data_IF_433951154286
#
_entry.id   IF_433951154286
#
_cell.length_a   1.000
_cell.length_b   1.000
_cell.length_c   1.000
_cell.angle_alpha   90.00
_cell.angle_beta   90.00
_cell.angle_gamma   90.00
#
_symmetry.space_group_name_H-M   'P 1'
#
loop_
_entity.id
_entity.type
_entity.pdbx_description
1 polymer ?
#
# COMPACT_ATOMS: atom_id res chain seq x y z
N UNK A 1 -10.98 21.13 -11.89
CA UNK A 1 -10.34 21.52 -12.62
C UNK A 1 -9.54 20.42 -13.53
N UNK A 2 -11.22 20.68 -15.14
CA UNK A 2 -10.58 20.29 -16.05
C UNK A 2 -9.61 20.76 -16.79
N UNK A 3 -8.50 19.65 -17.08
CA UNK A 3 -7.35 19.60 -18.28
C UNK A 3 -7.51 19.59 -19.52
N UNK A 4 -7.39 20.82 -20.25
CA UNK A 4 -7.34 20.17 -21.58
C UNK A 4 -7.02 19.03 -22.17
N UNK A 5 -7.36 18.20 -22.54
CA UNK A 5 -7.02 16.25 -23.19
C UNK A 5 -7.00 15.64 -22.16
N UNK A 6 -7.33 16.06 -20.61
CA UNK A 6 -7.29 14.91 -19.57
C UNK A 6 -9.18 15.09 -19.14
N UNK A 7 -10.02 14.79 -19.63
CA UNK A 7 -11.69 15.24 -19.30
C UNK A 7 -11.80 14.68 -17.79
N UNK A 8 -11.50 13.30 -17.37
CA UNK A 8 -11.47 12.48 -16.06
C UNK A 8 -10.43 12.72 -15.10
N UNK A 9 -9.65 13.89 -15.63
CA UNK A 9 -8.50 14.15 -14.54
C UNK A 9 -8.96 14.84 -13.57
N UNK A 10 -9.03 14.61 -12.22
CA UNK A 10 -9.07 15.32 -10.93
C UNK A 10 -7.87 15.65 -10.39
N UNK A 11 -7.18 16.86 -11.18
CA UNK A 11 -6.05 17.29 -10.11
C UNK A 11 -5.83 17.30 -8.93
N UNK A 12 -7.22 18.25 -8.19
CA UNK A 12 -7.15 18.71 -6.65
C UNK A 12 -7.26 17.37 -5.70
N UNK A 13 -8.05 16.29 -6.07
CA UNK A 13 -8.44 15.00 -5.71
C UNK A 13 -7.27 14.05 -5.65
N UNK A 14 -6.21 13.87 -6.17
CA UNK A 14 -5.54 13.55 -6.49
C UNK A 14 -3.60 13.83 -6.27
N UNK A 15 -4.05 15.63 -6.24
CA UNK A 15 -2.60 16.04 -5.20
C UNK A 15 -3.15 15.95 -3.51
N UNK A 16 -4.68 15.85 -3.29
CA UNK A 16 -5.00 15.69 -1.71
C UNK A 16 -4.34 13.95 -1.28
N UNK A 17 -4.95 12.99 -2.01
CA UNK A 17 -4.48 11.52 -1.71
C UNK A 17 -2.79 11.65 -1.94
N UNK A 18 -2.25 12.39 -2.98
CA UNK A 18 -0.82 12.21 -2.50
C UNK A 18 -0.41 12.65 -1.24
N UNK A 19 -0.67 14.01 -1.05
CA UNK A 19 -0.51 14.20 0.64
C UNK A 19 -0.33 13.55 1.37
N UNK A 20 -1.70 12.67 1.86
CA UNK A 20 -2.02 11.91 2.46
C UNK A 20 -1.40 10.37 2.65
N UNK A 21 -1.48 10.17 1.37
CA UNK A 21 -0.25 9.27 1.18
C UNK A 21 1.59 9.28 1.66
N UNK A 22 1.54 10.51 1.73
CA UNK A 22 3.32 10.75 1.86
C UNK A 22 3.18 11.14 3.58
N UNK A 23 2.12 11.74 3.67
CA UNK A 23 2.15 11.83 5.35
C UNK A 23 1.99 10.63 5.89
N UNK A 24 1.40 9.72 5.48
CA UNK A 24 0.99 8.17 6.19
C UNK A 24 2.70 7.76 5.97
N UNK A 25 3.27 7.94 4.95
CA UNK A 25 4.81 7.03 4.71
C UNK A 25 5.63 8.17 5.64
N UNK A 26 5.71 9.40 5.86
CA UNK A 26 6.09 9.84 6.87
C UNK A 26 6.08 9.70 8.32
N UNK A 27 4.63 9.41 8.72
CA UNK A 27 4.64 8.92 10.41
C UNK A 27 5.00 7.75 10.46
N UNK A 28 4.88 6.75 9.44
CA UNK A 28 5.70 5.32 9.96
C UNK A 28 7.54 5.48 9.87
N UNK A 29 8.01 6.42 9.01
CA UNK A 29 9.28 6.83 9.38
C UNK A 29 9.67 7.35 10.38
N UNK A 30 9.02 8.40 10.78
CA UNK A 30 9.24 8.94 12.25
C UNK A 30 9.15 8.66 13.17
N UNK A 31 7.91 7.83 13.27
CA UNK A 31 7.08 6.99 14.54
C UNK A 31 7.66 5.82 14.66
N UNK A 32 7.78 4.80 13.65
CA UNK A 32 8.24 3.49 13.72
C UNK A 32 9.76 3.25 13.16
N UNK A 33 10.38 4.21 12.52
CA UNK A 33 11.79 4.15 12.01
C UNK A 33 11.86 3.69 11.12
N UNK A 34 10.81 2.89 10.31
CA UNK A 34 10.70 2.45 9.02
C UNK A 34 9.80 2.71 7.80
N UNK A 35 10.56 2.45 6.68
CA UNK A 35 10.09 2.76 5.48
C UNK A 35 8.41 2.04 4.99
N UNK A 36 7.77 2.51 4.35
CA UNK A 36 6.02 2.09 4.26
C UNK A 36 6.00 0.95 3.30
N UNK A 37 6.96 -0.42 3.88
CA UNK A 37 6.91 -1.12 2.53
C UNK A 37 6.05 -2.44 3.16
N UNK A 38 5.03 -2.66 1.77
CA UNK A 38 4.04 -3.91 2.95
C UNK A 38 4.57 -5.34 2.54
N UNK A 39 5.35 -5.19 1.71
CA UNK A 39 6.09 -6.64 1.45
C UNK A 39 7.26 -6.80 2.91
N UNK A 40 7.82 -5.98 3.16
CA UNK A 40 8.38 -6.10 4.18
C UNK A 40 7.74 -6.53 5.87
N UNK A 41 7.17 -5.76 5.45
CA UNK A 41 6.13 -5.60 7.14
C UNK A 41 5.31 -6.75 7.28
N UNK A 42 5.13 -7.23 5.67
CA UNK A 42 3.99 -8.67 5.94
C UNK A 42 5.39 -9.68 6.13
N UNK A 43 6.30 -9.76 5.82
CA UNK A 43 7.61 -10.54 5.72
C UNK A 43 8.14 -10.65 7.54
N UNK A 44 7.92 -9.58 8.12
CA UNK A 44 7.87 -9.02 9.58
C UNK A 44 6.84 -9.84 10.44
N UNK A 45 5.45 -9.63 10.25
CA UNK A 45 4.37 -9.57 10.76
C UNK A 45 4.03 -11.38 10.39
N UNK A 46 4.12 -12.05 9.82
CA UNK A 46 4.81 -13.55 9.61
C UNK A 46 6.27 -14.01 9.95
N UNK A 47 7.24 -13.41 10.54
CA UNK A 47 8.40 -13.47 11.79
C UNK A 47 9.10 -14.57 10.47
N UNK A 48 9.30 -14.45 9.30
CA UNK A 48 10.33 -14.10 8.29
C UNK A 48 11.64 -13.42 7.78
N UNK A 49 10.75 -12.46 8.94
CA UNK A 49 12.52 -11.22 9.16
C UNK A 49 12.35 -10.96 10.46
N UNK A 50 13.47 -10.85 11.14
CA UNK A 50 14.19 -10.82 12.38
C UNK A 50 14.25 -9.40 13.12
N UNK A 51 14.35 -8.27 11.65
CA UNK A 51 14.76 -6.79 12.02
C UNK A 51 13.44 -6.07 11.69
N UNK A 52 13.29 -4.74 12.97
CA UNK A 52 12.82 -3.74 12.35
C UNK A 52 10.86 -3.71 13.69
N UNK A 53 10.45 -2.83 12.87
CA UNK A 53 9.05 -2.63 13.72
C UNK A 53 8.42 -3.94 14.72
N UNK A 54 8.25 -3.85 16.01
CA UNK A 54 7.62 -4.75 16.78
C UNK A 54 6.54 -5.78 16.13
N UNK A 55 6.21 -7.25 15.82
CA UNK A 55 5.49 -7.99 15.52
C UNK A 55 4.02 -7.67 15.70
N UNK A 56 3.75 -6.93 16.92
CA UNK A 56 2.32 -6.40 16.90
C UNK A 56 2.22 -5.22 15.84
N UNK A 57 2.95 -4.32 15.52
CA UNK A 57 2.93 -2.82 15.03
C UNK A 57 2.91 -3.59 13.27
N UNK A 58 3.59 -4.35 12.90
CA UNK A 58 3.65 -5.10 11.86
C UNK A 58 1.80 -5.88 11.51
N UNK A 59 1.42 -6.34 12.32
CA UNK A 59 0.33 -6.80 11.96
C UNK A 59 -0.74 -5.63 12.24
N UNK A 60 -0.55 -4.58 13.13
CA UNK A 60 -1.70 -3.23 13.48
C UNK A 60 -1.62 -2.14 11.47
N UNK A 61 -0.22 -2.59 10.91
CA UNK A 61 -0.38 -1.95 9.56
C UNK A 61 -0.92 -3.05 8.60
N UNK A 62 -0.91 -4.04 8.33
CA UNK A 62 -1.31 -4.58 7.62
C UNK A 62 -2.96 -5.10 7.52
N UNK A 63 -3.48 -5.01 8.70
CA UNK A 63 -4.52 -4.62 9.40
C UNK A 63 -5.51 -3.77 9.09
N UNK A 64 -4.64 -2.70 9.70
CA UNK A 64 -5.32 -1.03 8.78
C UNK A 64 -5.52 -0.79 7.72
N UNK A 65 -4.34 -1.12 6.99
CA UNK A 65 -4.44 -1.30 5.44
C UNK A 65 -6.62 -1.50 4.98
N UNK A 66 -6.59 -2.99 4.90
CA UNK A 66 -7.83 -3.27 4.30
C UNK A 66 -9.27 -3.13 5.27
N UNK A 67 -8.88 -2.07 6.72
CA UNK A 67 -9.87 -1.66 7.53
C UNK A 67 -10.06 -0.49 7.38
N UNK A 68 -9.15 0.21 6.55
CA UNK A 68 -9.17 1.83 6.17
C UNK A 68 -9.81 1.90 4.59
N UNK A 69 -9.58 0.85 3.92
CA UNK A 69 -10.44 0.69 2.47
C UNK A 69 -11.43 0.01 2.65
N UNK A 70 -11.99 -0.74 3.59
CA UNK A 70 -13.46 -0.90 4.16
C UNK A 70 -14.06 0.43 4.81
N UNK A 71 -13.62 1.07 5.43
CA UNK A 71 -13.94 1.88 6.14
C UNK A 71 -14.38 3.23 5.03
N UNK A 72 -13.60 3.11 4.33
CA UNK A 72 -14.15 4.44 3.49
C UNK A 72 -14.87 3.62 2.20
N UNK A 73 -14.60 2.26 1.98
CA UNK A 73 -15.88 2.21 1.32
C UNK A 73 -17.52 2.02 1.65
N UNK A 74 -17.25 1.75 3.21
CA UNK A 74 -18.47 2.00 3.74
C UNK A 74 -19.08 3.64 3.80
N UNK A 75 -18.38 4.63 3.81
CA UNK A 75 -18.66 5.60 3.70
C UNK A 75 -19.09 6.52 1.95
N UNK A 76 -19.19 5.25 1.73
CA UNK A 76 -19.79 5.84 -0.24
C UNK A 76 -18.91 6.21 -0.73
N UNK A 77 -17.34 5.51 -0.70
CA UNK A 77 -16.16 5.87 -1.22
C UNK A 77 -16.05 4.87 -1.57
N UNK A 78 -15.98 4.42 -3.56
CA UNK A 78 -15.39 3.32 -3.94
C UNK A 78 -16.29 2.49 -5.09
N UNK A 79 -15.42 2.36 -5.96
CA UNK A 79 -16.15 1.64 -7.34
C UNK A 79 -16.28 0.25 -6.99
N UNK A 80 -17.15 -0.63 -7.58
CA UNK A 80 -17.14 -2.36 -7.39
C UNK A 80 -15.89 -2.43 -8.22
N UNK A 81 -15.34 -2.92 -7.47
CA UNK A 81 -13.79 -3.88 -7.75
C UNK A 81 -14.13 -4.99 -9.01
N UNK A 82 -13.42 -5.03 -10.26
CA UNK A 82 -13.65 -5.77 -11.24
C UNK A 82 -12.41 -6.71 -10.79
N UNK A 83 -12.52 -7.86 -10.36
CA UNK A 83 -11.49 -9.53 -10.43
C UNK A 83 -11.41 -9.86 -11.45
N UNK A 84 -10.67 -10.29 -12.04
CA UNK A 84 -10.03 -11.25 -12.82
C UNK A 84 -10.51 -12.79 -12.76
N UNK A 85 -10.80 -13.09 -11.41
CA UNK A 85 -11.23 -14.28 -11.86
C UNK A 85 -10.31 -14.74 -10.23
N UNK A 86 -10.30 -16.05 -9.59
CA UNK A 86 -9.61 -16.60 -8.50
C UNK A 86 -8.15 -17.01 -8.84
N UNK A 87 -7.94 -17.71 -10.20
CA UNK A 87 -7.07 -18.19 -10.18
C UNK A 87 -6.19 -17.47 -10.85
N UNK A 88 -6.12 -16.24 -11.39
CA UNK A 88 -5.23 -15.11 -12.19
C UNK A 88 -4.23 -14.35 -10.99
N UNK A 89 -5.68 -14.22 -9.98
CA UNK A 89 -5.61 -13.64 -8.61
C UNK A 89 -4.02 -14.22 -8.04
N UNK A 90 -4.28 -15.57 -8.07
CA UNK A 90 -3.21 -16.22 -6.88
C UNK A 90 -1.93 -16.40 -7.83
N UNK A 91 -2.33 -16.55 -9.41
CA UNK A 91 -0.80 -16.62 -9.80
C UNK A 91 -0.14 -15.03 -9.99
N UNK A 92 -1.05 -13.85 -10.01
CA UNK A 92 -0.46 -12.67 -10.07
C UNK A 92 0.29 -12.57 -8.27
N UNK A 93 -0.66 -12.98 -8.00
CA UNK A 93 -0.05 -12.61 -6.40
C UNK A 93 1.32 -13.51 -6.19
N UNK A 94 1.83 -14.60 -6.34
CA UNK A 94 2.73 -15.28 -6.05
C UNK A 94 3.91 -14.65 -7.06
N UNK A 95 3.39 -14.21 -8.33
CA UNK A 95 5.02 -13.40 -8.93
C UNK A 95 5.20 -12.74 -8.32
N UNK A 96 4.27 -11.47 -7.56
CA UNK A 96 4.19 -10.61 -7.65
C UNK A 96 5.36 -10.55 -5.91
N UNK A 97 4.67 -11.63 -5.16
CA UNK A 97 5.37 -12.21 -3.83
C UNK A 97 6.94 -12.30 -4.16
N UNK A 98 6.85 -13.04 -5.30
CA UNK A 98 8.38 -13.55 -5.78
C UNK A 98 9.12 -12.18 -6.39
N UNK A 99 8.82 -11.65 -7.01
CA UNK A 99 9.24 -10.44 -7.92
C UNK A 99 9.75 -9.51 -6.55
N UNK A 100 8.75 -9.13 -5.76
CA UNK A 100 9.05 -8.13 -4.65
C UNK A 100 10.51 -8.48 -4.07
N UNK A 101 10.90 -9.87 -3.69
CA UNK A 101 11.95 -10.02 -2.95
C UNK A 101 13.28 -10.32 -3.45
N UNK A 102 12.80 -10.45 -4.99
CA UNK A 102 13.40 -10.44 -6.23
C UNK A 102 14.49 -9.19 -6.15
N UNK A 103 13.38 -8.09 -6.27
CA UNK A 103 13.49 -6.77 -6.49
C UNK A 103 14.04 -6.20 -5.15
N UNK A 104 14.12 -6.57 -4.39
CA UNK A 104 14.17 -6.30 -2.86
C UNK A 104 13.29 -4.62 -2.25
N UNK A 105 12.09 -5.01 -2.79
CA UNK A 105 11.37 -4.09 -2.30
C UNK A 105 10.13 -4.41 -3.26
N UNK A 106 9.11 -3.24 -2.54
CA UNK A 106 7.14 -3.74 -3.09
C UNK A 106 7.17 -1.84 -3.80
N UNK A 107 5.81 -2.04 -4.98
CA UNK A 107 5.65 -0.03 -5.06
C UNK A 107 5.47 0.74 -4.08
N UNK A 108 5.04 0.39 -2.94
CA UNK A 108 4.82 1.48 -1.59
C UNK A 108 6.41 1.45 -1.29
N UNK A 109 6.91 0.68 -1.18
CA UNK A 109 8.93 0.63 -0.64
C UNK A 109 9.51 1.85 -1.60
N UNK A 110 9.32 1.52 -3.01
CA UNK A 110 10.68 2.04 -4.12
C UNK A 110 10.01 3.14 -4.52
N UNK A 111 8.39 2.97 -4.91
CA UNK A 111 7.52 3.97 -5.65
C UNK A 111 6.91 5.25 -4.91
N UNK A 112 6.35 5.26 -3.47
CA UNK A 112 6.48 6.06 -2.78
C UNK A 112 7.64 6.36 -1.85
N UNK A 113 8.39 5.82 -1.49
CA UNK A 113 9.15 6.48 -0.27
C UNK A 113 10.57 6.42 -0.99
N UNK A 114 10.55 6.04 -2.50
CA UNK A 114 12.10 6.84 -3.27
C UNK A 114 13.30 5.93 -3.09
N UNK A 115 12.98 4.45 -2.20
CA UNK A 115 14.42 3.67 -2.01
C UNK A 115 14.52 2.79 -2.98
#
# INVERSE_FOLDING_TARGET
MILPGFSDAEPLAGLGGGILIGLAAALMLLGAGRIAGVSGISARAFGISDSGISRGGAWAFLIGLPLGAAIVGLLGGGGDPQYAGTAPLVIAGLLVGVGTRLGSGCTSGHGVCGV
#
